data_IF_648774126449
#
_entry.id   IF_648774126449
#
_cell.length_a   1.000
_cell.length_b   1.000
_cell.length_c   1.000
_cell.angle_alpha   90.00
_cell.angle_beta   90.00
_cell.angle_gamma   90.00
#
_symmetry.space_group_name_H-M   'P 1'
#
loop_
_entity.id
_entity.type
_entity.pdbx_description
1 polymer ?
#
# COMPACT_ATOMS: atom_id res chain seq x y z
N UNK A 1 20.07 31.88 7.86
CA UNK A 1 19.63 32.14 6.23
C UNK A 1 19.52 33.54 6.88
N UNK A 2 19.02 34.17 5.21
CA UNK A 2 18.50 35.56 5.48
C UNK A 2 17.14 35.72 6.61
N UNK A 3 17.10 36.95 7.25
CA UNK A 3 16.09 36.62 8.35
C UNK A 3 14.70 37.19 7.68
N UNK A 4 14.44 37.35 6.58
CA UNK A 4 12.92 37.72 5.66
C UNK A 4 12.24 37.01 4.86
N UNK A 5 12.54 35.60 4.60
CA UNK A 5 12.63 34.55 3.81
C UNK A 5 11.34 32.96 4.65
N UNK A 6 10.36 33.01 4.48
CA UNK A 6 9.54 32.03 4.58
C UNK A 6 10.19 30.60 3.99
N UNK A 7 10.57 29.35 4.51
CA UNK A 7 10.76 28.36 4.38
C UNK A 7 9.45 27.23 4.33
N UNK A 8 9.42 26.16 3.57
CA UNK A 8 8.09 25.32 3.59
C UNK A 8 9.36 23.87 4.44
N UNK A 9 8.54 23.31 5.32
CA UNK A 9 9.24 22.41 5.77
C UNK A 9 8.43 20.89 5.30
N UNK A 10 8.93 20.15 4.92
CA UNK A 10 8.23 18.79 5.02
C UNK A 10 8.99 17.79 5.67
N UNK A 11 8.13 16.77 6.69
CA UNK A 11 8.72 15.85 7.36
C UNK A 11 8.09 14.39 7.00
N UNK A 12 8.63 13.54 6.43
CA UNK A 12 8.51 12.38 5.88
C UNK A 12 8.86 11.58 6.60
N UNK A 13 8.22 10.20 6.76
CA UNK A 13 8.40 9.18 7.26
C UNK A 13 8.11 8.32 6.41
N UNK A 14 10.19 7.72 6.10
CA UNK A 14 10.40 6.93 5.06
C UNK A 14 10.18 4.92 5.19
N UNK A 15 9.90 4.77 6.44
CA UNK A 15 9.48 3.31 7.08
C UNK A 15 8.27 3.35 7.30
N UNK A 16 7.75 1.97 7.66
CA UNK A 16 6.72 1.93 8.25
C UNK A 16 6.51 1.65 9.17
N UNK A 17 5.33 2.07 10.09
CA UNK A 17 5.09 2.18 11.61
C UNK A 17 4.81 0.51 12.34
N UNK A 18 5.11 -0.53 12.20
CA UNK A 18 3.78 -1.21 12.92
C UNK A 18 5.92 -1.65 13.89
N UNK A 19 6.65 -1.54 13.45
CA UNK A 19 7.77 -1.94 14.75
C UNK A 19 8.12 -0.25 15.01
N UNK A 20 8.32 1.11 14.77
CA UNK A 20 9.19 1.86 14.45
C UNK A 20 8.21 3.57 14.71
N UNK A 21 7.43 3.39 15.76
CA UNK A 21 6.28 4.78 15.82
C UNK A 21 7.31 5.58 15.67
N UNK A 22 7.13 6.99 15.38
CA UNK A 22 7.67 8.06 15.28
C UNK A 22 7.00 8.96 15.85
N UNK A 23 7.36 9.99 17.11
CA UNK A 23 6.57 11.03 17.48
C UNK A 23 7.19 11.87 17.38
N UNK A 24 6.24 13.17 16.46
CA UNK A 24 6.81 14.87 16.39
C UNK A 24 6.28 15.30 17.71
N UNK A 25 7.45 16.14 17.91
CA UNK A 25 7.24 17.09 19.06
C UNK A 25 6.83 18.57 19.11
N UNK A 26 7.27 19.22 18.13
CA UNK A 26 6.99 20.30 17.25
C UNK A 26 8.43 20.40 16.85
N UNK A 27 8.40 21.79 16.15
CA UNK A 27 9.76 22.72 16.01
C UNK A 27 9.40 24.14 16.75
N UNK A 28 10.78 23.81 17.28
CA UNK A 28 11.76 24.97 17.97
C UNK A 28 11.79 26.20 16.77
N UNK A 29 11.35 27.30 16.93
CA UNK A 29 11.69 28.70 16.20
C UNK A 29 12.39 29.06 16.72
N UNK A 30 13.15 30.00 15.76
CA UNK A 30 14.13 31.16 16.27
C UNK A 30 13.27 32.46 16.49
N UNK A 31 14.14 33.37 17.80
CA UNK A 31 13.13 34.35 18.43
C UNK A 31 12.57 35.59 17.07
N UNK A 32 11.25 35.32 17.08
CA UNK A 32 11.09 36.63 16.25
C UNK A 32 10.53 35.58 14.88
N UNK A 33 10.43 34.42 14.81
CA UNK A 33 10.06 33.85 14.14
C UNK A 33 8.72 33.22 14.24
N UNK A 34 7.70 32.90 13.07
CA UNK A 34 6.56 32.83 13.18
C UNK A 34 6.26 31.38 12.24
N UNK A 35 5.26 30.41 12.90
CA UNK A 35 4.59 29.45 11.73
C UNK A 35 3.47 30.03 11.37
N UNK A 36 3.85 30.16 9.87
CA UNK A 36 2.99 30.24 8.63
C UNK A 36 1.90 29.39 8.51
N UNK A 37 0.45 29.91 7.58
CA UNK A 37 -0.49 29.02 7.54
C UNK A 37 -0.21 28.08 7.12
N UNK A 38 -0.56 26.49 7.13
CA UNK A 38 0.25 25.06 6.11
C UNK A 38 -0.10 25.57 4.89
N UNK A 39 0.38 24.59 4.03
CA UNK A 39 -0.05 24.65 2.28
C UNK A 39 -1.26 24.65 2.18
N UNK A 40 -2.00 24.79 1.30
CA UNK A 40 -3.40 24.45 0.85
C UNK A 40 -3.15 23.07 -0.06
N UNK A 41 -3.54 21.90 0.68
CA UNK A 41 -3.74 20.41 0.15
C UNK A 41 -4.11 20.26 -0.80
N UNK A 42 -3.78 19.50 -1.79
CA UNK A 42 -4.05 18.84 -3.13
C UNK A 42 -5.57 18.84 -2.58
N UNK A 43 -6.77 18.91 -3.72
CA UNK A 43 -8.09 18.41 -3.85
C UNK A 43 -8.07 17.18 -4.64
N UNK A 44 -7.05 16.23 -4.83
CA UNK A 44 -6.49 15.36 -5.66
C UNK A 44 -5.80 14.00 -4.59
N UNK A 45 -6.72 13.21 -4.00
CA UNK A 45 -6.45 12.62 -3.00
C UNK A 45 -6.02 10.83 -3.35
N UNK A 46 -4.95 10.19 -3.21
CA UNK A 46 -4.93 8.81 -3.39
C UNK A 46 -4.50 7.77 -1.95
N UNK A 47 -5.28 6.92 -1.60
CA UNK A 47 -4.94 6.43 -0.76
C UNK A 47 -4.44 4.93 -1.20
N UNK A 48 -3.55 4.40 -0.80
CA UNK A 48 -2.12 3.30 -0.79
C UNK A 48 -2.63 2.24 0.54
N UNK A 49 -3.30 1.00 -0.46
CA UNK A 49 -3.40 -0.10 0.87
C UNK A 49 -2.47 -1.26 0.41
N UNK A 50 -1.57 -1.75 1.22
CA UNK A 50 -1.05 -2.86 0.87
C UNK A 50 -0.23 -3.42 2.13
N UNK A 51 1.07 -4.32 1.68
CA UNK A 51 2.08 -4.81 1.61
C UNK A 51 3.39 -4.25 1.73
N UNK A 52 4.18 -5.00 2.31
CA UNK A 52 5.69 -4.55 2.01
C UNK A 52 6.31 -4.08 0.35
N UNK A 53 5.50 -4.42 -0.10
CA UNK A 53 5.83 -3.93 -1.58
C UNK A 53 4.70 -2.26 -2.04
N UNK A 54 3.76 -2.13 -1.02
CA UNK A 54 3.24 -0.78 -0.89
C UNK A 54 4.25 0.01 0.15
N UNK A 55 4.60 -0.72 1.12
CA UNK A 55 5.38 0.20 1.72
C UNK A 55 7.00 0.36 1.59
N UNK A 56 7.14 -0.24 0.43
CA UNK A 56 8.53 0.26 -0.23
C UNK A 56 9.43 -0.71 0.65
N UNK A 57 9.28 -1.65 1.24
CA UNK A 57 10.11 -2.54 2.04
C UNK A 57 11.47 -2.49 1.14
N UNK A 58 12.53 -2.85 1.67
CA UNK A 58 14.04 -3.06 1.09
C UNK A 58 14.21 -2.08 -0.20
N UNK A 59 13.21 -1.30 -0.97
CA UNK A 59 13.47 -0.45 -1.68
C UNK A 59 15.11 -0.09 -2.09
N UNK A 60 15.88 0.54 -1.36
CA UNK A 60 17.50 0.95 -1.49
C UNK A 60 18.50 0.02 -1.29
N UNK A 61 17.64 -1.36 -0.54
CA UNK A 61 18.84 -2.27 -0.40
C UNK A 61 19.70 -2.82 -1.71
N UNK A 62 20.66 -3.50 -1.99
CA UNK A 62 21.45 -3.92 -2.68
C UNK A 62 21.48 -5.90 -2.72
N UNK A 63 21.06 -6.17 -1.54
CA UNK A 63 21.27 -7.72 -1.29
C UNK A 63 20.60 -7.97 0.19
N UNK A 64 20.28 -9.23 0.38
CA UNK A 64 19.61 -9.59 1.64
C UNK A 64 20.54 -8.78 3.00
N UNK A 65 21.95 -8.62 2.94
CA UNK A 65 22.49 -8.15 3.77
C UNK A 65 22.39 -7.06 4.29
N UNK A 66 21.83 -5.96 3.02
CA UNK A 66 21.32 -4.73 3.40
C UNK A 66 20.38 -4.37 3.81
N UNK A 67 18.68 -5.19 4.03
CA UNK A 67 17.78 -5.17 4.30
C UNK A 67 18.01 -4.54 5.71
N UNK A 68 17.89 -3.10 6.31
CA UNK A 68 17.25 -2.46 7.22
C UNK A 68 16.31 -1.71 7.30
N UNK A 69 15.98 -0.67 8.58
CA UNK A 69 15.47 0.30 8.42
C UNK A 69 15.93 1.02 7.29
N UNK A 70 16.92 1.41 7.12
CA UNK A 70 17.79 2.35 6.65
C UNK A 70 17.47 2.44 4.77
N UNK A 71 17.12 0.77 4.30
CA UNK A 71 17.00 0.37 3.38
C UNK A 71 15.69 0.81 2.62
N UNK A 72 14.76 1.38 3.58
CA UNK A 72 13.05 1.31 3.72
C UNK A 72 12.70 2.72 2.96
N UNK A 73 12.21 2.74 1.79
CA UNK A 73 11.71 4.70 1.14
C UNK A 73 10.60 4.72 0.86
N UNK A 74 9.05 4.51 1.51
CA UNK A 74 7.89 4.79 0.60
C UNK A 74 8.05 6.10 0.47
N UNK A 75 8.75 7.21 0.04
CA UNK A 75 9.35 8.59 -0.82
C UNK A 75 9.19 7.69 -1.82
N UNK A 76 10.15 6.44 -2.38
CA UNK A 76 10.46 5.82 -3.44
C UNK A 76 9.57 4.98 -3.81
N UNK A 77 8.40 4.39 -3.18
CA UNK A 77 7.42 3.59 -3.54
C UNK A 77 7.03 4.06 -4.82
N UNK A 78 5.90 2.87 -5.65
CA UNK A 78 5.16 3.19 -6.71
C UNK A 78 4.12 4.07 -6.17
N UNK A 79 3.19 4.15 -4.87
CA UNK A 79 2.41 4.72 -4.59
C UNK A 79 3.16 6.72 -4.46
N UNK A 80 4.26 6.83 -3.74
CA UNK A 80 4.62 8.10 -3.77
C UNK A 80 4.95 8.45 -5.20
N UNK A 81 5.36 7.99 -5.89
CA UNK A 81 5.95 8.29 -7.11
C UNK A 81 4.45 8.44 -8.39
N UNK A 82 3.68 7.47 -8.35
CA UNK A 82 2.29 8.11 -8.73
C UNK A 82 1.32 9.19 -8.16
N UNK A 83 1.51 9.59 -6.86
CA UNK A 83 0.72 10.35 -6.43
C UNK A 83 1.71 11.82 -6.78
N UNK A 84 2.85 12.07 -6.81
CA UNK A 84 3.61 12.90 -7.04
C UNK A 84 3.36 13.44 -8.62
N UNK A 85 2.86 12.56 -9.38
CA UNK A 85 2.61 13.15 -10.77
C UNK A 85 1.24 13.35 -11.29
N UNK A 86 0.54 12.90 -10.25
CA UNK A 86 -0.89 13.86 -10.42
C UNK A 86 -0.70 14.95 -9.61
N UNK A 87 0.07 15.16 -8.49
CA UNK A 87 0.05 16.51 -7.87
C UNK A 87 -0.91 15.91 -6.54
N UNK A 88 -1.40 14.91 -6.04
CA UNK A 88 -2.09 14.21 -4.67
C UNK A 88 -1.33 14.13 -3.63
N UNK A 89 -2.26 14.42 -2.83
CA UNK A 89 -2.26 14.19 -1.38
C UNK A 89 -2.38 12.99 -1.47
N UNK A 90 -1.63 12.12 -0.25
CA UNK A 90 -1.84 10.35 -0.40
C UNK A 90 -1.27 10.22 1.48
N UNK A 91 -2.35 9.23 1.32
CA UNK A 91 -1.77 8.20 2.68
C UNK A 91 -1.25 6.52 2.05
N UNK A 92 -0.43 6.21 2.49
CA UNK A 92 0.00 4.67 2.96
C UNK A 92 -0.35 4.10 4.10
N UNK A 93 -1.44 3.13 3.83
CA UNK A 93 -2.03 2.28 4.61
C UNK A 93 -1.24 0.72 4.52
N UNK A 94 0.08 0.69 4.76
CA UNK A 94 0.90 -0.49 4.27
C UNK A 94 1.49 -0.67 5.49
N UNK A 95 1.74 -2.26 5.71
CA UNK A 95 2.47 -3.22 6.79
C UNK A 95 3.10 -4.43 6.14
N UNK A 96 4.56 -4.13 6.27
CA UNK A 96 4.78 -6.06 5.65
C UNK A 96 4.77 -7.25 6.14
N UNK A 97 4.25 -7.57 5.40
CA UNK A 97 4.03 -9.43 5.79
C UNK A 97 2.40 -9.48 5.89
N UNK A 98 1.62 -8.23 5.82
CA UNK A 98 0.25 -8.79 6.05
C UNK A 98 -0.28 -8.95 4.95
N UNK A 99 -1.30 -9.87 5.39
CA UNK A 99 -2.44 -10.79 3.75
C UNK A 99 -3.61 -10.21 4.18
N UNK A 100 -4.31 -9.95 3.48
CA UNK A 100 -5.94 -10.14 3.45
C UNK A 100 -6.50 -10.48 4.54
N UNK A 101 -6.10 -12.08 4.69
CA UNK A 101 -6.55 -13.17 5.58
C UNK A 101 -5.94 -13.42 5.91
N UNK A 102 -4.68 -14.14 5.60
CA UNK A 102 -3.22 -14.71 6.18
C UNK A 102 -1.49 -13.90 5.93
N UNK A 103 -1.13 -13.75 7.02
CA UNK A 103 0.03 -12.90 7.07
C UNK A 103 0.77 -13.76 7.04
N UNK A 104 2.11 -12.98 6.36
CA UNK A 104 3.37 -13.86 6.23
C UNK A 104 3.83 -14.48 7.61
N UNK A 105 4.42 -15.36 7.97
CA UNK A 105 4.75 -16.64 9.07
C UNK A 105 3.92 -16.50 9.63
N UNK A 106 2.67 -16.54 10.09
CA UNK A 106 1.45 -17.11 10.77
C UNK A 106 1.43 -18.54 10.67
N UNK A 107 1.20 -18.99 11.77
CA UNK A 107 0.68 -20.38 11.91
C UNK A 107 -0.63 -21.05 11.45
N UNK A 108 -1.59 -20.10 11.52
CA UNK A 108 -3.11 -19.89 11.51
C UNK A 108 -3.24 -19.59 9.34
N UNK A 109 -4.34 -20.37 9.07
CA UNK A 109 -4.55 -20.11 7.66
C UNK A 109 -5.60 -18.39 7.75
N UNK A 110 -6.02 -18.07 8.96
CA UNK A 110 -6.73 -16.81 8.81
C UNK A 110 -5.79 -16.16 10.31
N UNK A 111 -5.20 -15.44 9.81
CA UNK A 111 -4.67 -14.36 10.56
C UNK A 111 -5.25 -13.47 11.88
N UNK A 112 -4.96 -13.62 12.92
CA UNK A 112 -5.46 -12.33 14.11
C UNK A 112 -6.09 -10.87 13.28
N UNK A 113 -4.78 -10.47 12.78
CA UNK A 113 -4.49 -8.93 12.61
C UNK A 113 -4.42 -9.14 10.86
N UNK A 114 -5.09 -9.74 9.99
CA UNK A 114 -4.54 -9.05 8.55
C UNK A 114 -4.66 -7.44 8.53
N UNK A 115 -4.65 -7.22 7.21
CA UNK A 115 -5.29 -6.04 6.75
C UNK A 115 -6.01 -5.60 6.91
N UNK A 116 -7.42 -6.13 6.16
CA UNK A 116 -8.87 -5.22 6.82
C UNK A 116 -8.37 -4.67 8.45
N UNK A 117 -8.22 -5.51 9.51
CA UNK A 117 -8.56 -5.41 11.23
C UNK A 117 -7.15 -4.45 11.32
N UNK A 118 -6.18 -3.74 10.32
CA UNK A 118 -4.81 -2.79 10.94
C UNK A 118 -6.14 -1.69 10.18
N UNK A 119 -6.91 -1.76 9.18
CA UNK A 119 -6.91 -0.06 8.22
C UNK A 119 -7.89 0.56 9.00
N UNK A 120 -8.46 -0.06 10.02
CA UNK A 120 -9.68 0.88 10.46
C UNK A 120 -8.52 1.57 12.00
N UNK A 121 -7.47 1.48 12.05
CA UNK A 121 -6.64 1.70 13.16
C UNK A 121 -5.69 3.14 12.63
N UNK A 122 -5.68 3.84 13.91
CA UNK A 122 -4.53 4.99 13.19
C UNK A 122 -2.99 4.94 14.11
N UNK A 123 -3.22 3.50 14.77
CA UNK A 123 -1.94 3.06 14.88
C UNK A 123 -1.91 1.61 15.22
N UNK A 124 -1.25 1.10 13.82
CA UNK A 124 -0.97 -0.15 13.90
C UNK A 124 -1.10 -1.02 15.27
N UNK A 125 0.30 -0.78 16.05
CA UNK A 125 0.23 -1.42 17.42
C UNK A 125 -0.72 -0.69 18.68
N UNK A 126 -2.09 -0.39 18.25
CA UNK A 126 -2.91 0.20 19.36
C UNK A 126 -4.16 -0.80 18.84
N UNK A 127 -4.70 -1.23 19.50
CA UNK A 127 -5.84 -2.21 18.80
C UNK A 127 -7.68 -1.61 19.64
N UNK A 128 -7.14 -0.59 20.20
CA UNK A 128 -8.18 0.38 20.57
C UNK A 128 -8.23 1.60 19.96
N UNK A 129 -6.82 1.85 18.94
CA UNK A 129 -6.99 3.10 18.40
C UNK A 129 -8.35 2.85 16.66
N UNK A 130 -8.51 4.36 16.73
CA UNK A 130 -9.73 4.13 15.99
C UNK A 130 -9.07 5.69 14.78
N UNK A 131 -9.16 5.26 13.13
CA UNK A 131 -8.73 5.80 12.50
C UNK A 131 -9.88 6.25 12.09
N UNK A 132 -10.26 8.06 12.21
CA UNK A 132 -11.50 9.24 11.76
C UNK A 132 -11.71 9.21 10.32
N UNK A 133 -11.97 8.19 9.28
CA UNK A 133 -11.93 8.68 7.66
C UNK A 133 -12.35 10.13 7.54
N UNK A 134 -13.44 10.35 7.78
CA UNK A 134 -14.07 11.99 7.73
C UNK A 134 -13.18 12.60 7.51
N UNK A 135 -11.63 12.76 8.08
CA UNK A 135 -10.62 13.93 8.47
C UNK A 135 -9.80 13.54 7.12
N UNK A 136 -10.22 12.87 6.24
CA UNK A 136 -9.23 12.72 5.05
C UNK A 136 -10.02 11.76 3.61
N UNK A 137 -10.93 11.68 2.76
CA UNK A 137 -11.36 11.14 1.79
C UNK A 137 -10.71 11.13 0.57
N UNK A 138 -10.34 10.18 0.35
CA UNK A 138 -9.91 9.76 -1.37
C UNK A 138 -10.65 9.87 -2.36
N UNK A 139 -9.92 10.57 -3.73
CA UNK A 139 -11.13 9.96 -4.52
C UNK A 139 -10.79 8.47 -5.11
N UNK A 140 -9.35 8.04 -5.29
CA UNK A 140 -9.32 6.89 -5.37
C UNK A 140 -8.44 6.13 -4.52
N UNK A 141 -8.81 4.85 -4.62
CA UNK A 141 -8.31 3.87 -3.45
C UNK A 141 -7.39 3.21 -4.22
N UNK A 142 -6.53 2.44 -4.09
CA UNK A 142 -5.34 1.51 -4.73
C UNK A 142 -5.07 0.14 -3.31
N UNK A 143 -5.78 -1.36 -4.18
CA UNK A 143 -5.25 -2.01 -3.33
C UNK A 143 -4.19 -2.92 -3.84
N UNK A 144 -3.21 -3.13 -3.36
CA UNK A 144 -2.07 -4.18 -3.15
C UNK A 144 -2.28 -5.85 -2.10
N UNK A 145 -3.01 -5.76 -2.26
CA UNK A 145 -3.21 -7.53 -1.53
C UNK A 145 -2.88 -8.82 -2.28
N UNK A 146 -2.65 -9.54 -1.60
CA UNK A 146 -2.60 -11.24 -2.00
C UNK A 146 -1.14 -11.89 -1.76
N UNK A 147 -0.37 -10.94 -1.86
CA UNK A 147 1.08 -11.51 -1.71
C UNK A 147 1.37 -12.55 -0.76
N UNK A 148 1.13 -11.95 0.96
CA UNK A 148 1.44 -12.84 1.54
C UNK A 148 0.19 -13.79 1.78
N UNK A 149 -0.64 -13.56 1.40
CA UNK A 149 -1.86 -14.66 1.46
C UNK A 149 -1.47 -15.79 0.60
N UNK A 150 -0.78 -16.12 -0.58
CA UNK A 150 -0.61 -17.03 -1.54
C UNK A 150 1.36 -17.44 -1.83
N UNK A 151 2.09 -16.82 -0.91
CA UNK A 151 3.21 -16.74 -0.93
C UNK A 151 3.75 -18.01 -0.34
N UNK A 152 4.22 -19.38 -1.39
CA UNK A 152 5.27 -20.35 -1.40
C UNK A 152 6.13 -20.14 -1.02
N UNK A 153 6.32 -20.64 0.28
CA UNK A 153 7.62 -20.78 0.95
C UNK A 153 8.99 -21.84 0.79
N UNK A 154 9.44 -21.69 0.56
CA UNK A 154 10.77 -23.09 1.25
C UNK A 154 10.30 -23.72 1.68
N UNK A 155 9.98 -23.13 2.99
CA UNK A 155 9.23 -24.02 4.37
C UNK A 155 7.93 -24.65 4.19
N UNK A 156 7.39 -24.20 3.14
CA UNK A 156 5.93 -25.07 2.98
C UNK A 156 6.70 -26.30 2.15
N UNK A 157 7.36 -26.27 1.16
CA UNK A 157 7.79 -27.46 0.53
C UNK A 157 7.86 -28.40 1.63
N UNK A 158 8.03 -28.47 3.09
CA UNK A 158 8.27 -29.19 3.89
C UNK A 158 7.61 -29.99 4.64
N UNK A 159 6.48 -29.19 4.22
CA UNK A 159 4.89 -29.04 5.36
C UNK A 159 3.75 -28.44 4.27
N UNK A 160 3.33 -29.15 3.31
CA UNK A 160 1.75 -28.69 2.44
C UNK A 160 0.75 -28.35 3.19
N UNK A 161 0.55 -28.76 4.81
CA UNK A 161 -0.13 -27.95 5.46
C UNK A 161 -0.05 -26.43 6.16
N UNK A 162 1.46 -26.52 5.89
CA UNK A 162 1.76 -24.73 6.06
C UNK A 162 1.44 -24.00 4.54
N UNK A 163 0.57 -23.53 4.97
CA UNK A 163 -0.62 -22.63 4.71
C UNK A 163 -0.50 -21.56 3.77
N UNK A 164 -1.07 -21.56 2.78
CA UNK A 164 -1.49 -20.35 2.17
C UNK A 164 -3.40 -20.32 1.92
N UNK A 165 -3.56 -19.06 2.18
CA UNK A 165 -4.70 -18.68 2.09
C UNK A 165 -5.84 -19.77 1.05
N UNK A 166 -7.53 -20.21 1.53
CA UNK A 166 -7.73 -20.81 0.72
C UNK A 166 -8.63 -19.45 -0.22
N UNK A 167 -8.06 -19.91 -1.09
CA UNK A 167 -8.95 -19.02 -2.68
C UNK A 167 -10.86 -18.68 -2.27
N UNK A 168 -11.41 -19.19 -2.37
CA UNK A 168 -12.56 -19.11 -1.84
C UNK A 168 -12.83 -17.85 -0.56
N UNK A 169 -12.36 -18.20 0.52
CA UNK A 169 -11.71 -17.18 1.96
C UNK A 169 -11.38 -15.73 1.25
N UNK A 170 -10.21 -15.90 0.63
CA UNK A 170 -9.81 -14.50 0.22
C UNK A 170 -10.78 -14.28 -0.44
N UNK A 171 -11.19 -14.45 -1.69
CA UNK A 171 -12.38 -14.10 -2.24
C UNK A 171 -13.35 -13.51 -1.19
N UNK A 172 -14.31 -13.88 -0.62
CA UNK A 172 -14.62 -13.24 0.55
C UNK A 172 -14.34 -12.39 0.77
N UNK A 173 -13.34 -12.53 1.99
CA UNK A 173 -12.74 -11.27 2.69
C UNK A 173 -12.18 -9.96 1.40
N UNK A 174 -12.02 -10.17 0.28
CA UNK A 174 -11.77 -9.00 -0.67
C UNK A 174 -12.93 -8.07 -0.92
N UNK A 175 -13.80 -9.18 -1.07
CA UNK A 175 -15.28 -8.57 -1.12
C UNK A 175 -15.78 -7.53 0.00
N UNK A 176 -15.75 -8.24 1.09
CA UNK A 176 -15.92 -7.57 2.05
C UNK A 176 -14.68 -6.10 2.68
N UNK A 177 -13.61 -6.43 2.27
CA UNK A 177 -13.09 -5.43 2.46
C UNK A 177 -13.14 -4.20 1.21
N UNK A 178 -13.68 -4.35 -0.05
CA UNK A 178 -14.10 -3.52 -0.74
C UNK A 178 -15.56 -2.92 -0.41
N UNK A 179 -16.09 -3.74 0.18
CA UNK A 179 -17.46 -3.13 0.75
C UNK A 179 -17.41 -2.03 2.08
N UNK A 180 -16.08 -2.69 2.57
CA UNK A 180 -16.11 -1.60 3.75
C UNK A 180 -15.27 -0.10 3.45
N UNK A 181 -14.62 -0.19 2.10
CA UNK A 181 -13.93 1.40 1.67
C UNK A 181 -14.78 1.78 1.28
N UNK A 182 -15.98 1.52 0.62
CA UNK A 182 -16.62 2.02 -0.04
C UNK A 182 -17.90 2.44 0.59
N UNK A 183 -18.44 1.98 2.06
CA UNK A 183 -18.89 2.17 3.21
C UNK A 183 -18.14 3.80 3.59
N UNK A 184 -17.10 3.85 3.58
CA UNK A 184 -15.94 4.62 4.05
C UNK A 184 -15.73 5.73 3.25
N UNK A 185 -15.73 5.50 2.34
CA UNK A 185 -15.59 6.17 1.41
C UNK A 185 -16.51 5.96 0.04
N UNK A 186 -17.95 6.66 0.32
CA UNK A 186 -18.83 6.40 -0.67
C UNK A 186 -18.59 6.90 -2.43
N UNK A 187 -18.80 6.36 -3.44
CA UNK A 187 -18.33 6.65 -4.54
C UNK A 187 -16.97 6.82 -4.69
N UNK A 188 -16.22 6.30 -3.74
CA UNK A 188 -14.54 6.31 -4.47
C UNK A 188 -14.17 5.32 -5.68
N UNK A 189 -13.20 5.81 -6.49
CA UNK A 189 -12.90 4.93 -7.49
C UNK A 189 -11.66 4.16 -6.78
N UNK A 190 -11.89 2.09 -7.38
CA UNK A 190 -11.01 1.74 -6.53
C UNK A 190 -10.30 0.54 -7.59
N UNK A 191 -8.84 0.96 -7.22
CA UNK A 191 -7.72 -0.05 -8.46
C UNK A 191 -7.40 -0.95 -7.51
N UNK A 192 -7.69 -2.00 -7.67
CA UNK A 192 -6.96 -3.53 -7.83
C UNK A 192 -6.07 -3.92 -8.39
N UNK A 193 -4.72 -4.10 -7.77
CA UNK A 193 -3.32 -4.02 -7.92
C UNK A 193 -2.77 -6.02 -8.23
N UNK A 194 -2.74 -6.30 -9.47
CA UNK A 194 -2.41 -7.59 -9.51
C UNK A 194 -0.87 -7.73 -9.41
N UNK A 195 -0.63 -8.38 -7.99
CA UNK A 195 0.82 -8.53 -7.58
C UNK A 195 1.58 -9.46 -8.10
N UNK A 196 2.66 -9.35 -8.56
CA UNK A 196 3.49 -10.49 -8.86
C UNK A 196 4.87 -10.85 -7.72
N UNK A 197 5.07 -12.18 -7.20
CA UNK A 197 5.46 -12.50 -6.18
C UNK A 197 6.39 -13.66 -7.15
N UNK A 198 7.96 -13.27 -7.42
CA UNK A 198 9.14 -14.23 -7.50
C UNK A 198 9.26 -14.89 -6.86
N UNK A 199 9.39 -14.72 -5.73
CA UNK A 199 9.79 -15.68 -4.89
C UNK A 199 8.78 -17.11 -4.69
N UNK A 200 7.05 -16.79 -4.70
CA UNK A 200 6.54 -17.86 -4.40
C UNK A 200 5.07 -17.36 -4.86
N UNK A 201 4.10 -18.15 -4.79
CA UNK A 201 2.80 -18.14 -5.64
C UNK A 201 2.85 -17.09 -6.65
N UNK A 202 3.72 -16.88 -7.32
CA UNK A 202 3.87 -16.18 -8.59
C UNK A 202 2.63 -14.82 -9.25
N UNK A 203 1.98 -15.56 -10.29
CA UNK A 203 0.61 -14.86 -10.42
C UNK A 203 -0.47 -15.27 -9.86
N UNK A 204 -0.20 -16.19 -9.31
CA UNK A 204 -1.15 -17.14 -8.12
C UNK A 204 -2.40 -15.73 -7.60
N UNK A 205 -1.66 -14.64 -6.97
CA UNK A 205 -1.97 -13.73 -6.06
C UNK A 205 -2.84 -12.78 -7.07
N UNK A 206 -2.57 -12.69 -8.01
CA UNK A 206 -2.64 -11.30 -9.52
C UNK A 206 -3.90 -12.24 -9.82
N UNK A 207 -3.78 -13.45 -9.99
CA UNK A 207 -5.14 -14.59 -11.02
C UNK A 207 -6.49 -14.74 -9.58
N UNK A 208 -6.03 -14.73 -8.66
CA UNK A 208 -7.40 -14.29 -7.94
C UNK A 208 -8.38 -13.08 -7.30
N UNK A 209 -7.16 -11.96 -7.28
CA UNK A 209 -8.00 -10.69 -7.28
C UNK A 209 -8.42 -10.30 -8.81
N UNK A 210 -7.52 -10.94 -9.98
CA UNK A 210 -8.78 -10.81 -11.34
C UNK A 210 -10.15 -11.57 -11.20
N UNK A 211 -10.28 -12.36 -10.64
CA UNK A 211 -11.40 -12.92 -10.50
C UNK A 211 -12.58 -12.12 -9.59
N UNK A 212 -11.96 -11.65 -8.47
CA UNK A 212 -12.64 -10.88 -7.62
C UNK A 212 -12.87 -9.22 -8.39
N UNK A 213 -12.42 -9.07 -9.05
CA UNK A 213 -12.69 -7.77 -9.98
C UNK A 213 -13.46 -8.41 -10.75
N UNK A 214 -13.71 -9.83 -11.22
CA UNK A 214 -14.72 -9.86 -12.56
C UNK A 214 -16.25 -9.70 -12.18
N UNK A 215 -15.74 -10.46 -10.69
CA UNK A 215 -17.03 -10.70 -10.16
C UNK A 215 -17.87 -9.25 -9.54
N UNK A 216 -17.45 -8.54 -9.04
CA UNK A 216 -17.05 -6.95 -9.02
C UNK A 216 -18.01 -6.36 -9.94
N UNK A 217 -17.35 -6.77 -11.18
CA UNK A 217 -18.47 -5.74 -12.55
C UNK A 217 -19.32 -6.77 -12.95
N UNK A 218 -19.22 -8.06 -12.34
CA UNK A 218 -20.39 -8.44 -12.98
C UNK A 218 -21.85 -8.14 -12.30
N UNK A 219 -21.36 -7.81 -10.89
CA UNK A 219 -22.46 -7.24 -9.86
C UNK A 219 -22.83 -5.75 -9.92
N UNK A 220 -21.89 -5.15 -11.20
CA UNK A 220 -22.77 -4.16 -11.74
C UNK A 220 -21.71 -3.03 -10.95
N UNK A 221 -20.89 -3.45 -10.32
CA UNK A 221 -19.80 -2.11 -9.71
C UNK A 221 -18.85 -1.52 -10.68
N UNK A 222 -19.14 -0.38 -10.73
CA UNK A 222 -18.40 0.65 -12.14
C UNK A 222 -17.61 1.34 -11.75
N UNK A 223 -17.34 1.77 -10.40
CA UNK A 223 -16.03 2.57 -9.83
C UNK A 223 -14.68 1.42 -9.51
N UNK A 224 -14.16 0.86 -10.58
CA UNK A 224 -13.35 -0.14 -9.88
C UNK A 224 -12.62 -0.64 -11.19
N UNK A 225 -11.34 -0.93 -11.51
CA UNK A 225 -10.56 -1.32 -12.21
C UNK A 225 -9.42 -2.49 -11.30
N UNK A 226 -9.64 -3.34 -12.27
CA UNK A 226 -8.19 -4.02 -12.09
C UNK A 226 -6.83 -3.73 -13.36
N UNK A 227 -5.58 -3.57 -12.67
CA UNK A 227 -4.79 -3.14 -13.17
C UNK A 227 -3.12 -4.34 -12.69
N UNK A 228 -2.58 -4.82 -13.50
CA UNK A 228 -1.46 -6.07 -13.34
C UNK A 228 -0.48 -5.36 -13.25
N UNK A 229 0.38 -5.61 -12.46
CA UNK A 229 2.27 -5.61 -12.38
C UNK A 229 2.15 -5.99 -14.03
N UNK A 230 3.45 -4.76 -14.23
CA UNK A 230 3.84 -5.11 -16.03
C UNK A 230 4.87 -6.04 -15.64
N UNK A 231 5.11 -6.61 -16.64
CA UNK A 231 6.43 -7.81 -16.65
C UNK A 231 7.75 -7.00 -15.82
N UNK A 232 8.55 -7.94 -15.15
CA UNK A 232 9.79 -7.73 -14.64
C UNK A 232 10.88 -8.38 -15.54
N UNK A 233 12.13 -8.20 -14.89
CA UNK A 233 13.47 -8.50 -15.47
C UNK A 233 14.05 -9.09 -14.07
N UNK A 234 15.14 -10.39 -14.72
CA UNK A 234 16.03 -10.59 -13.59
C UNK A 234 16.47 -9.00 -12.86
N UNK A 235 16.83 -8.98 -11.45
CA UNK A 235 17.75 -7.26 -11.20
C UNK A 235 16.11 -6.40 -10.86
N UNK A 236 15.32 -6.81 -10.59
CA UNK A 236 13.85 -5.61 -10.49
C UNK A 236 13.37 -5.65 -9.31
N UNK A 237 14.04 -6.98 -8.53
CA UNK A 237 13.65 -7.12 -7.35
C UNK A 237 14.90 -7.51 -6.75
N UNK A 238 14.99 -7.41 -5.16
CA UNK A 238 15.75 -7.23 -3.95
C UNK A 238 15.40 -8.24 -3.31
N UNK A 239 15.34 -9.63 -2.87
CA UNK A 239 15.36 -10.11 -1.70
C UNK A 239 13.69 -10.46 -1.51
N UNK A 240 13.11 -10.60 -2.72
CA UNK A 240 11.57 -10.72 -3.26
C UNK A 240 10.63 -9.37 -3.19
N UNK A 241 11.39 -8.62 -3.27
CA UNK A 241 10.76 -7.28 -2.87
C UNK A 241 11.28 -6.30 -4.32
N UNK A 242 10.34 -5.68 -4.69
CA UNK A 242 10.28 -4.83 -6.00
C UNK A 242 11.53 -3.45 -5.42
N UNK A 243 12.31 -3.80 -6.46
CA UNK A 243 13.60 -2.25 -6.41
C UNK A 243 13.21 -0.96 -6.90
N UNK A 244 14.00 -0.25 -6.94
CA UNK A 244 13.66 1.15 -7.17
C UNK A 244 13.52 1.07 -8.31
N UNK A 245 14.09 0.86 -9.62
CA UNK A 245 14.01 0.52 -11.13
C UNK A 245 12.31 0.21 -11.21
N UNK A 246 12.01 -1.13 -10.27
CA UNK A 246 10.16 -1.71 -10.71
C UNK A 246 9.65 -0.97 -9.62
N UNK A 247 9.61 -0.46 -9.28
CA UNK A 247 8.76 0.54 -8.15
C UNK A 247 8.57 1.84 -9.45
N UNK A 248 9.63 2.63 -10.07
CA UNK A 248 9.18 3.16 -11.20
C UNK A 248 8.37 3.18 -12.58
N UNK A 249 8.52 1.56 -12.56
CA UNK A 249 8.16 1.09 -14.00
C UNK A 249 6.70 0.98 -13.13
N UNK A 250 6.06 -0.23 -11.84
CA UNK A 250 4.84 0.05 -11.27
C UNK A 250 4.41 1.21 -11.44
N UNK A 251 4.82 2.47 -11.21
CA UNK A 251 4.36 3.74 -10.87
C UNK A 251 3.98 4.15 -12.38
N UNK A 252 4.57 3.98 -13.19
CA UNK A 252 4.49 4.51 -14.46
C UNK A 252 2.79 3.05 -15.34
N UNK A 253 3.23 2.43 -15.34
CA UNK A 253 2.06 1.83 -15.34
C UNK A 253 0.71 1.78 -14.77
N UNK A 254 0.74 1.95 -13.47
CA UNK A 254 -0.45 2.51 -12.77
C UNK A 254 -0.85 3.68 -13.03
N UNK A 255 -0.24 4.83 -13.21
CA UNK A 255 -0.67 6.53 -13.95
C UNK A 255 -0.89 5.60 -15.13
N UNK A 256 -0.37 5.05 -16.41
CA UNK A 256 -1.42 5.43 -17.78
C UNK A 256 -3.07 4.74 -17.00
N UNK A 257 -2.84 3.62 -16.33
CA UNK A 257 -3.83 2.56 -15.67
C UNK A 257 -5.31 3.71 -15.40
N UNK A 258 -4.61 5.17 -14.65
CA UNK A 258 -5.35 6.25 -13.43
C UNK A 258 -5.83 6.75 -14.90
N UNK A 259 -4.98 7.17 -16.02
CA UNK A 259 -5.24 8.15 -17.01
C UNK A 259 -6.43 8.13 -17.94
N UNK A 260 -6.11 6.62 -18.48
CA UNK A 260 -7.02 6.21 -19.04
C UNK A 260 -8.52 5.63 -18.70
N UNK A 261 -8.56 5.42 -17.63
CA UNK A 261 -9.97 4.99 -17.13
C UNK A 261 -10.69 6.02 -16.45
N UNK A 262 -9.81 7.22 -16.63
CA UNK A 262 -10.35 8.80 -16.22
C UNK A 262 -10.71 8.38 -14.76
N UNK A 263 -10.20 8.19 -13.57
CA UNK A 263 -10.22 7.64 -12.44
C UNK A 263 -10.67 8.71 -11.86
N UNK A 264 -10.01 9.96 -11.63
CA UNK A 264 -10.35 11.54 -10.88
C UNK A 264 -11.94 12.01 -11.79
N UNK A 265 -12.58 11.34 -13.10
CA UNK A 265 -14.03 11.83 -13.22
C UNK A 265 -15.30 11.36 -12.88
N UNK A 266 -14.68 10.57 -11.48
CA UNK A 266 -15.91 9.53 -11.18
C UNK A 266 -16.32 10.26 -9.86
#
# INVERSE_FOLDING_TARGET
GPSDQSHSIALFKRSESENHAARFKGIDLDKGAELLAPPILSDRRIEFIGDSHTAALAVEAIDWSNITILSHNAGRSYAAITARHFGADFHLCASSGKGLVHNHSDPEKQSRFPLPALYERSLVSSETSRWDFSRWVPRIVVINAGTNDFAERFEMLQDPAKTIADESVFQEAYHRFIGLIRQRYPGVFIVMMGPFDPCGGKERAAEVVKRVFDEECSSGNKNIQFHQYPSFTDGDYVCCHPGIVYHERIAESLIRCIEEKKCWDC
#
